data_IF_921539239343
#
_entry.id   IF_921539239343
#
_cell.length_a   1.000
_cell.length_b   1.000
_cell.length_c   1.000
_cell.angle_alpha   90.00
_cell.angle_beta   90.00
_cell.angle_gamma   90.00
#
_symmetry.space_group_name_H-M   'P 1'
#
loop_
_entity.id
_entity.type
_entity.pdbx_description
1 polymer ?
#
# COMPACT_ATOMS: atom_id res chain seq x y z
N UNK A 1 5.47 -15.40 -25.38
CA UNK A 1 4.48 -15.23 -25.69
C UNK A 1 3.01 -16.26 -24.62
N UNK A 2 2.33 -14.82 -23.49
CA UNK A 2 1.53 -15.53 -22.81
C UNK A 2 0.22 -16.48 -23.84
N UNK A 3 -0.07 -18.19 -23.69
CA UNK A 3 -0.90 -18.35 -24.35
C UNK A 3 -2.53 -18.00 -24.19
N UNK A 4 -3.43 -18.53 -25.01
CA UNK A 4 -4.92 -18.10 -24.67
C UNK A 4 -5.42 -18.78 -23.67
N UNK A 5 -5.17 -19.24 -22.95
CA UNK A 5 -6.01 -20.03 -21.80
C UNK A 5 -4.92 -19.75 -20.36
N UNK A 6 -4.29 -18.52 -20.24
CA UNK A 6 -3.12 -17.88 -19.48
C UNK A 6 -4.25 -16.86 -19.10
N UNK A 7 -3.10 -16.22 -17.63
CA UNK A 7 -4.26 -15.17 -17.48
C UNK A 7 -3.45 -13.89 -17.92
N UNK A 8 -4.67 -13.11 -18.52
CA UNK A 8 -4.17 -12.14 -18.92
C UNK A 8 -4.54 -10.70 -18.39
N UNK A 9 -3.59 -10.17 -17.97
CA UNK A 9 -3.47 -8.67 -16.90
C UNK A 9 -4.36 -7.94 -17.58
N UNK A 10 -5.24 -6.82 -17.06
CA UNK A 10 -5.26 -5.37 -18.21
C UNK A 10 -3.91 -4.83 -18.77
N UNK A 11 -4.49 -4.42 -20.13
CA UNK A 11 -3.51 -3.55 -20.83
C UNK A 11 -3.47 -2.55 -20.88
N UNK A 12 -2.44 -1.66 -20.09
CA UNK A 12 -2.14 -0.46 -19.82
C UNK A 12 -0.94 -0.01 -20.51
N UNK A 13 -1.06 0.76 -21.54
CA UNK A 13 0.51 1.30 -22.49
C UNK A 13 0.81 2.51 -21.34
N UNK A 14 0.13 3.19 -20.42
CA UNK A 14 0.45 4.62 -20.12
C UNK A 14 -0.35 4.68 -18.62
N UNK A 15 0.32 4.98 -17.64
CA UNK A 15 -0.33 4.98 -16.34
C UNK A 15 -1.40 6.48 -16.42
N UNK A 16 -0.71 7.39 -16.37
CA UNK A 16 -0.87 8.99 -16.63
C UNK A 16 -1.91 8.83 -17.91
N UNK A 17 -2.03 8.24 -18.97
CA UNK A 17 -3.01 8.12 -19.98
C UNK A 17 -4.47 7.43 -18.73
N UNK A 18 -4.03 6.10 -18.37
CA UNK A 18 -5.19 5.73 -18.04
C UNK A 18 -5.90 6.20 -17.05
N UNK A 19 -4.87 6.83 -16.13
CA UNK A 19 -5.87 8.08 -14.80
C UNK A 19 -6.72 8.78 -15.94
N UNK A 20 -5.97 9.70 -16.20
CA UNK A 20 -7.12 10.96 -17.23
C UNK A 20 -8.00 10.54 -17.86
N UNK A 21 -8.11 9.17 -18.72
CA UNK A 21 -9.37 8.27 -18.94
C UNK A 21 -10.58 8.24 -17.65
N UNK A 22 -10.08 7.71 -16.55
CA UNK A 22 -10.50 7.49 -15.26
C UNK A 22 -11.30 9.08 -14.86
N UNK A 23 -10.75 9.57 -15.02
CA UNK A 23 -11.16 10.87 -14.18
C UNK A 23 -12.01 11.34 -15.43
N UNK A 24 -12.16 11.23 -16.63
CA UNK A 24 -13.14 11.40 -17.62
C UNK A 24 -14.21 10.52 -17.15
N UNK A 25 -14.11 9.38 -17.62
CA UNK A 25 -15.24 8.09 -17.75
C UNK A 25 -15.56 7.52 -16.43
N UNK A 26 -15.21 8.54 -14.97
CA UNK A 26 -15.72 8.16 -13.62
C UNK A 26 -15.24 6.23 -13.22
N UNK A 27 -14.25 5.84 -14.13
CA UNK A 27 -14.03 4.50 -13.77
C UNK A 27 -13.13 4.54 -12.88
N UNK A 28 -12.85 3.18 -12.05
CA UNK A 28 -11.66 3.14 -11.37
C UNK A 28 -9.77 3.06 -12.34
N UNK A 29 -9.04 3.72 -12.16
CA UNK A 29 -7.70 3.48 -12.38
C UNK A 29 -7.74 1.84 -12.65
N UNK A 30 -6.66 1.46 -12.96
CA UNK A 30 -6.17 0.06 -13.65
C UNK A 30 -5.25 -0.07 -11.82
N UNK A 31 -4.89 0.91 -11.32
CA UNK A 31 -3.92 1.01 -9.94
C UNK A 31 -5.02 1.76 -8.69
N UNK A 32 -6.48 1.00 -8.24
CA UNK A 32 -6.75 1.53 -7.18
C UNK A 32 -6.46 2.02 -5.72
N UNK A 33 -6.52 3.24 -5.48
CA UNK A 33 -6.33 3.88 -4.00
C UNK A 33 -6.29 2.69 -3.52
N UNK A 34 -6.66 1.42 -2.98
CA UNK A 34 -6.74 0.67 -1.77
C UNK A 34 -5.30 -0.12 -2.43
N UNK A 35 -5.11 -0.88 -3.93
CA UNK A 35 -3.99 -1.29 -4.43
C UNK A 35 -3.02 -0.60 -3.86
N UNK A 36 -2.73 0.52 -4.30
CA UNK A 36 -1.52 1.86 -4.07
C UNK A 36 -1.26 1.69 -2.22
N UNK A 37 -1.98 1.77 -2.09
CA UNK A 37 -1.98 1.45 -0.04
C UNK A 37 -1.57 0.25 0.37
N UNK A 38 -2.22 -0.45 -0.17
CA UNK A 38 -1.51 -2.37 0.57
C UNK A 38 -0.44 -1.82 -0.07
N UNK A 39 0.28 -2.15 -0.88
CA UNK A 39 1.26 -1.68 -2.00
C UNK A 39 2.29 -0.95 -0.80
N UNK A 40 1.92 0.24 -0.79
CA UNK A 40 2.65 1.12 0.34
C UNK A 40 3.12 0.12 1.66
N UNK A 41 1.74 -0.21 2.68
CA UNK A 41 1.63 -0.92 3.80
C UNK A 41 2.88 -1.93 3.86
N UNK A 42 3.11 -2.64 2.83
CA UNK A 42 4.13 -3.59 2.91
C UNK A 42 5.42 -3.72 2.97
N UNK A 43 5.57 -2.58 2.10
CA UNK A 43 7.10 -1.92 2.31
C UNK A 43 7.62 -1.76 3.91
N UNK A 44 6.54 -0.99 3.97
CA UNK A 44 6.67 -0.55 5.64
C UNK A 44 6.91 -1.63 6.96
N UNK A 45 5.30 -2.44 6.82
CA UNK A 45 5.64 -3.56 7.97
C UNK A 45 6.96 -4.28 7.76
N UNK A 46 7.34 -4.43 6.36
CA UNK A 46 8.88 -5.31 6.16
C UNK A 46 10.00 -4.23 6.77
N UNK A 47 9.85 -2.96 6.67
CA UNK A 47 10.94 -2.07 7.55
C UNK A 47 10.92 -2.39 8.59
N UNK A 48 9.98 -2.05 9.40
CA UNK A 48 9.77 -2.25 10.76
C UNK A 48 10.23 -3.39 11.39
N UNK A 49 10.08 -4.82 10.32
CA UNK A 49 10.62 -6.48 10.95
C UNK A 49 12.05 -6.36 10.74
N UNK A 50 12.68 -5.39 9.81
CA UNK A 50 14.14 -5.66 9.72
C UNK A 50 14.59 -4.76 10.83
N UNK A 51 14.05 -3.67 10.86
CA UNK A 51 14.27 -2.82 12.07
C UNK A 51 14.67 -3.60 13.68
N UNK A 52 13.47 -4.58 14.30
CA UNK A 52 13.50 -5.08 14.99
C UNK A 52 13.94 -6.52 15.06
N UNK A 53 14.66 -6.91 14.18
CA UNK A 53 15.55 -7.71 13.48
C UNK A 53 14.49 -9.47 14.04
N UNK A 54 13.49 -9.30 14.02
CA UNK A 54 12.41 -10.17 13.82
C UNK A 54 10.58 -10.68 13.41
N UNK A 55 10.50 -11.78 13.63
CA UNK A 55 9.45 -11.96 12.31
C UNK A 55 7.88 -10.98 13.57
N UNK A 56 7.05 -10.34 12.57
CA UNK A 56 6.12 -9.61 12.76
C UNK A 56 5.05 -10.35 12.39
N UNK A 57 3.85 -10.24 13.08
CA UNK A 57 2.75 -10.93 12.28
C UNK A 57 1.85 -9.43 12.51
N UNK A 58 1.13 -9.31 10.92
CA UNK A 58 0.17 -8.15 10.71
C UNK A 58 -1.30 -8.75 10.59
N UNK A 59 -1.67 -7.27 11.47
CA UNK A 59 -3.85 -7.44 11.04
C UNK A 59 -3.65 -6.39 10.00
N UNK A 60 -4.12 -6.86 8.31
CA UNK A 60 -4.06 -6.46 7.47
C UNK A 60 -5.39 -5.08 7.58
N UNK A 61 -6.78 -5.93 8.38
CA UNK A 61 -7.93 -5.52 8.55
C UNK A 61 -7.67 -4.23 9.80
N UNK A 62 -7.32 -4.10 10.79
CA UNK A 62 -6.71 -3.20 11.76
C UNK A 62 -5.41 -2.44 11.64
N UNK A 63 -4.67 -2.65 10.75
CA UNK A 63 -3.75 -1.86 10.15
C UNK A 63 -2.50 -2.00 11.28
N UNK A 64 -2.30 -3.48 11.92
CA UNK A 64 -1.51 -3.02 13.21
C UNK A 64 -0.85 -4.74 13.60
N UNK A 65 -0.05 -4.56 14.48
CA UNK A 65 1.03 -5.38 14.27
C UNK A 65 0.02 -6.51 15.90
N UNK A 66 -0.15 -7.55 16.04
CA UNK A 66 -0.68 -8.27 16.58
C UNK A 66 0.15 -8.89 17.49
N UNK A 67 -0.55 -8.76 18.93
CA UNK A 67 0.04 -8.44 19.90
C UNK A 67 1.37 -8.09 20.72
N UNK A 68 1.92 -6.97 19.80
CA UNK A 68 3.12 -6.35 19.41
C UNK A 68 2.92 -4.84 20.02
N UNK A 69 3.01 -4.05 20.91
CA UNK A 69 3.75 -2.72 21.46
C UNK A 69 4.62 -2.29 21.13
N UNK A 70 6.16 -2.54 21.29
CA UNK A 70 6.84 -2.30 19.98
C UNK A 70 6.66 -1.94 18.95
N UNK A 71 6.69 -2.71 17.82
CA UNK A 71 6.23 -2.76 16.57
C UNK A 71 5.31 -1.60 16.03
N UNK A 72 3.97 -1.93 16.92
CA UNK A 72 2.67 -0.42 16.60
C UNK A 72 4.25 1.06 17.12
N UNK A 73 5.05 1.25 17.35
CA UNK A 73 5.07 2.37 17.78
C UNK A 73 5.72 2.89 16.63
N UNK A 74 6.16 2.15 15.74
CA UNK A 74 6.87 1.99 13.86
C UNK A 74 5.30 3.00 13.13
N UNK A 75 4.00 2.43 13.72
CA UNK A 75 3.09 3.16 12.89
C UNK A 75 2.76 4.38 12.63
N UNK A 76 3.32 5.45 13.62
CA UNK A 76 3.86 6.50 13.13
C UNK A 76 4.66 7.24 13.64
N UNK A 77 5.15 8.90 13.57
CA UNK A 77 6.32 9.49 13.56
C UNK A 77 6.01 10.33 14.21
N UNK A 78 6.49 11.09 15.65
CA UNK A 78 6.03 12.56 16.09
C UNK A 78 6.27 13.68 14.98
N UNK A 79 4.99 14.24 14.96
CA UNK A 79 5.01 15.18 13.58
C UNK A 79 5.84 16.46 13.97
N UNK A 80 5.82 17.45 13.00
CA UNK A 80 7.17 18.15 13.06
C UNK A 80 6.25 19.32 14.10
N UNK A 81 6.61 19.95 15.14
CA UNK A 81 6.01 21.10 15.46
C UNK A 81 6.26 22.38 14.18
N UNK A 82 5.36 23.05 13.92
CA UNK A 82 4.11 23.57 14.40
C UNK A 82 3.13 23.22 14.05
N UNK A 83 3.36 22.25 12.89
CA UNK A 83 2.40 22.07 11.93
C UNK A 83 1.98 20.09 12.07
N UNK A 84 1.32 20.59 13.67
CA UNK A 84 0.71 18.82 14.67
C UNK A 84 -1.20 19.30 13.57
N UNK A 85 -1.09 17.77 13.04
CA UNK A 85 -2.43 17.60 12.58
C UNK A 85 -3.22 17.31 13.69
N UNK A 86 -4.71 17.90 14.67
CA UNK A 86 -4.97 17.23 15.47
C UNK A 86 -6.24 16.39 15.53
#
# INVERSE_FOLDING_TARGET
VIGPDEIHLYDSKDHHGNWLDCVISRQQPITPIEVGHRACSVCLVNHTAMKLGRRLQWDPMAEKFINDKEANTFLSRPQRAPYLIS
#
